data_IF_113113757221
#
_entry.id   IF_113113757221
#
_cell.length_a   1.000
_cell.length_b   1.000
_cell.length_c   1.000
_cell.angle_alpha   90.00
_cell.angle_beta   90.00
_cell.angle_gamma   90.00
#
_symmetry.space_group_name_H-M   'P 1'
#
loop_
_entity.id
_entity.type
_entity.pdbx_description
1 polymer ?
#
# COMPACT_ATOMS: atom_id res chain seq x y z
N UNK A 1 3.98 6.15 -21.38
CA UNK A 1 5.49 5.89 -22.30
C UNK A 1 6.34 5.96 -20.58
N UNK A 2 6.08 7.15 -19.70
CA UNK A 2 6.82 6.97 -18.64
C UNK A 2 6.67 5.65 -17.70
N UNK A 3 5.50 4.80 -17.58
CA UNK A 3 5.29 3.92 -17.01
C UNK A 3 6.60 2.61 -17.62
N UNK A 4 6.36 2.29 -18.76
CA UNK A 4 7.33 1.65 -18.87
C UNK A 4 8.95 1.94 -18.88
N UNK A 5 9.16 3.24 -18.88
CA UNK A 5 10.74 3.21 -18.27
C UNK A 5 10.94 2.93 -17.08
N UNK A 6 9.40 2.79 -16.54
CA UNK A 6 9.58 2.36 -14.54
C UNK A 6 9.69 0.95 -14.44
N UNK A 7 8.51 0.29 -14.99
CA UNK A 7 8.21 -1.00 -15.04
C UNK A 7 9.54 -2.04 -14.60
N UNK A 8 10.76 -1.85 -15.47
CA UNK A 8 11.90 -2.36 -15.07
C UNK A 8 12.17 -2.54 -13.45
N UNK A 9 12.02 -1.59 -13.07
CA UNK A 9 11.72 -1.49 -11.37
C UNK A 9 11.65 -2.32 -10.75
N UNK A 10 10.57 -2.55 -10.91
CA UNK A 10 9.68 -3.86 -10.17
C UNK A 10 9.76 -5.10 -10.99
N UNK A 11 10.48 -5.31 -11.09
CA UNK A 11 10.99 -6.61 -11.47
C UNK A 11 11.56 -7.43 -10.04
N UNK A 12 11.34 -8.78 -10.60
CA UNK A 12 11.99 -9.63 -9.23
C UNK A 12 13.46 -9.51 -8.51
N UNK A 13 14.20 -9.54 -9.81
CA UNK A 13 15.61 -8.95 -9.43
C UNK A 13 15.84 -7.75 -8.58
N UNK A 14 15.29 -6.64 -9.26
CA UNK A 14 15.53 -5.34 -8.57
C UNK A 14 14.79 -5.37 -7.25
N UNK A 15 13.74 -6.15 -6.93
CA UNK A 15 12.82 -6.02 -6.09
C UNK A 15 13.21 -7.05 -4.87
N UNK A 16 13.97 -7.95 -5.29
CA UNK A 16 15.03 -8.96 -4.13
C UNK A 16 16.34 -7.98 -3.40
N UNK A 17 16.62 -7.29 -4.21
CA UNK A 17 17.57 -6.37 -3.42
C UNK A 17 17.02 -5.03 -3.13
N UNK A 18 15.80 -4.75 -3.32
CA UNK A 18 15.65 -4.28 -2.09
C UNK A 18 14.48 -4.25 -1.26
N UNK A 19 14.64 -5.72 -0.74
CA UNK A 19 14.12 -6.40 0.41
C UNK A 19 14.84 -6.61 1.56
N UNK A 20 16.07 -6.33 0.78
CA UNK A 20 16.99 -6.21 2.36
C UNK A 20 16.84 -4.67 2.76
N UNK A 21 16.79 -3.80 2.27
CA UNK A 21 16.10 -2.25 2.69
C UNK A 21 14.79 -2.52 3.76
N UNK A 22 13.71 -3.29 3.33
CA UNK A 22 12.41 -3.19 3.97
C UNK A 22 12.59 -4.55 4.95
N UNK A 23 13.64 -5.27 4.78
CA UNK A 23 14.17 -6.10 6.35
C UNK A 23 14.66 -5.48 7.15
N UNK A 24 15.24 -4.50 6.83
CA UNK A 24 15.48 -3.58 8.09
C UNK A 24 14.82 -3.06 8.71
N UNK A 25 13.72 -2.45 7.76
CA UNK A 25 12.64 -1.34 8.64
C UNK A 25 11.80 -2.91 9.19
N UNK A 26 11.70 -3.66 8.97
CA UNK A 26 10.88 -5.04 9.33
C UNK A 26 11.81 -5.51 10.76
N UNK A 27 13.18 -5.07 10.83
CA UNK A 27 13.64 -5.09 12.35
C UNK A 27 13.31 -4.64 13.18
N UNK A 28 13.35 -2.76 13.20
CA UNK A 28 12.51 -1.62 13.75
C UNK A 28 11.07 -2.23 14.17
N UNK A 29 10.21 -2.59 13.45
CA UNK A 29 8.89 -3.33 13.42
C UNK A 29 9.02 -4.43 14.49
N UNK A 30 9.59 -5.22 14.21
CA UNK A 30 9.85 -6.27 15.23
C UNK A 30 10.33 -6.08 16.54
N UNK A 31 11.53 -5.36 16.87
CA UNK A 31 11.75 -4.67 18.40
C UNK A 31 10.77 -3.95 18.25
N UNK A 32 10.00 -3.21 17.73
CA UNK A 32 8.99 -2.48 18.44
C UNK A 32 7.76 -3.36 19.13
N UNK A 33 7.63 -4.75 18.23
CA UNK A 33 6.95 -5.69 18.64
C UNK A 33 7.31 -6.72 20.14
N UNK A 34 8.42 -6.56 20.11
CA UNK A 34 9.03 -7.09 20.69
C UNK A 34 8.84 -6.20 22.34
N UNK A 35 9.12 -5.14 22.27
CA UNK A 35 9.25 -4.33 23.50
C UNK A 35 7.79 -3.99 23.84
N UNK A 36 6.60 -4.78 23.66
CA UNK A 36 5.39 -4.63 23.91
C UNK A 36 4.91 -5.35 25.25
N UNK A 37 4.41 -5.12 26.24
CA UNK A 37 4.54 -6.18 27.62
C UNK A 37 3.88 -7.57 27.37
N UNK A 38 4.62 -8.46 28.23
CA UNK A 38 3.89 -9.07 28.18
C UNK A 38 2.65 -9.65 29.36
N UNK A 39 2.13 -10.76 29.27
CA UNK A 39 0.94 -11.00 29.99
C UNK A 39 -0.67 -10.82 28.93
N UNK A 40 -1.40 -9.90 29.18
CA UNK A 40 -2.75 -9.46 28.84
C UNK A 40 -2.50 -8.91 27.43
N UNK A 41 -1.45 -8.57 27.52
CA UNK A 41 -1.24 -7.64 26.09
C UNK A 41 -1.42 -6.31 26.32
N UNK A 42 -0.76 -5.24 24.57
CA UNK A 42 -1.27 -3.80 24.70
C UNK A 42 -2.07 -3.21 23.44
N UNK A 43 -3.10 -2.50 24.09
CA UNK A 43 -3.96 -1.86 23.22
C UNK A 43 -3.11 -1.09 22.10
N UNK A 44 -3.12 -1.70 20.86
CA UNK A 44 -2.49 -0.66 19.94
C UNK A 44 -3.62 -0.20 19.12
N UNK A 45 -2.94 0.99 18.56
CA UNK A 45 -3.95 2.21 17.09
C UNK A 45 -2.96 1.70 15.77
N UNK A 46 -3.73 0.26 14.95
CA UNK A 46 -2.92 -0.86 14.47
C UNK A 46 -2.64 -0.27 12.81
N UNK A 47 -3.37 1.12 12.46
CA UNK A 47 -3.23 1.75 11.74
C UNK A 47 -2.04 2.93 12.07
N UNK A 48 -1.40 3.55 12.97
CA UNK A 48 -0.05 4.51 13.13
C UNK A 48 0.34 3.28 13.15
N UNK A 49 0.53 2.12 14.07
CA UNK A 49 1.69 1.28 14.15
C UNK A 49 2.17 0.54 12.36
N UNK A 50 0.79 0.46 11.43
CA UNK A 50 1.05 -0.26 10.32
C UNK A 50 1.63 1.11 8.78
N UNK A 51 1.01 2.40 9.85
CA UNK A 51 1.54 3.92 8.87
C UNK A 51 2.97 4.23 9.00
N UNK A 52 3.75 3.40 10.47
CA UNK A 52 5.22 4.05 10.69
C UNK A 52 5.80 2.84 9.95
N UNK A 53 5.26 1.74 9.84
CA UNK A 53 6.27 0.78 8.83
C UNK A 53 5.87 1.61 7.81
N UNK A 54 5.02 1.49 7.04
CA UNK A 54 5.34 1.68 5.36
C UNK A 54 5.89 3.11 5.62
N UNK A 55 5.93 3.95 5.90
CA UNK A 55 6.67 5.32 6.10
C UNK A 55 8.17 5.01 6.25
N UNK A 56 8.44 4.04 6.85
CA UNK A 56 10.00 3.59 7.26
C UNK A 56 10.01 2.99 5.58
N UNK A 57 9.60 1.95 5.16
CA UNK A 57 9.92 1.51 4.21
C UNK A 57 9.88 1.90 2.94
N UNK A 58 8.77 3.27 2.91
CA UNK A 58 9.41 3.98 1.39
C UNK A 58 10.24 5.35 2.08
N UNK A 59 10.44 5.47 2.97
CA UNK A 59 11.90 6.56 3.26
C UNK A 59 12.84 5.85 3.08
N UNK A 60 13.23 4.62 3.61
CA UNK A 60 14.13 3.61 2.65
C UNK A 60 14.32 3.49 1.46
N UNK A 61 12.98 2.93 0.74
CA UNK A 61 13.37 2.16 -0.39
C UNK A 61 13.11 3.39 -1.86
N UNK A 62 12.36 4.30 -1.16
CA UNK A 62 11.88 5.44 -2.45
C UNK A 62 12.98 6.93 -2.07
N UNK A 63 13.05 6.92 -1.11
CA UNK A 63 14.15 8.69 -0.85
C UNK A 63 15.56 8.34 -0.45
N UNK A 64 15.85 6.83 0.07
CA UNK A 64 17.18 6.61 0.38
C UNK A 64 17.52 6.84 1.90
N UNK A 65 16.57 7.00 2.86
CA UNK A 65 16.58 7.54 4.00
C UNK A 65 16.57 6.94 5.29
N UNK A 66 16.83 6.32 6.48
CA UNK A 66 17.10 5.51 7.28
C UNK A 66 16.19 6.11 8.10
N UNK A 67 14.84 6.30 8.07
CA UNK A 67 13.58 7.15 8.77
C UNK A 67 13.29 6.41 10.61
N UNK A 68 13.53 5.37 10.78
CA UNK A 68 12.84 4.29 11.91
C UNK A 68 11.89 5.14 13.00
N UNK A 69 10.62 5.59 12.34
CA UNK A 69 9.94 5.94 12.92
C UNK A 69 9.53 5.46 14.14
N UNK A 70 9.09 4.15 14.56
CA UNK A 70 9.21 3.52 15.53
C UNK A 70 9.79 4.19 17.06
N UNK A 71 11.04 4.55 16.34
CA UNK A 71 11.94 4.83 17.86
C UNK A 71 12.09 6.74 17.47
N UNK A 72 11.95 7.22 16.81
CA UNK A 72 11.54 8.75 16.69
C UNK A 72 10.71 8.81 16.58
N UNK A 73 9.35 9.63 17.53
CA UNK A 73 8.13 10.19 17.77
C UNK A 73 7.88 11.24 16.89
N UNK A 74 9.01 11.96 16.18
CA UNK A 74 9.06 13.34 15.79
C UNK A 74 9.61 13.47 14.67
N UNK A 75 10.24 11.67 14.00
CA UNK A 75 10.26 11.04 12.35
C UNK A 75 9.78 12.78 11.60
N UNK A 76 10.67 13.74 11.19
CA UNK A 76 9.65 14.44 10.25
C UNK A 76 9.31 14.11 9.10
N UNK A 77 9.87 12.19 8.18
CA UNK A 77 8.94 12.09 7.12
C UNK A 77 7.71 11.41 7.50
N UNK A 78 7.46 11.12 8.98
CA UNK A 78 6.08 10.24 9.19
C UNK A 78 5.14 11.60 9.62
N UNK A 79 6.07 12.54 10.27
CA UNK A 79 5.06 13.82 10.72
C UNK A 79 4.49 13.95 8.98
N UNK A 80 5.04 14.76 8.00
CA UNK A 80 4.84 15.19 7.26
C UNK A 80 3.90 14.39 5.82
N UNK A 81 4.45 13.03 6.17
CA UNK A 81 4.34 12.01 5.56
C UNK A 81 2.24 11.68 5.88
N UNK A 82 1.90 12.24 7.39
CA UNK A 82 0.53 12.13 7.78
C UNK A 82 -0.36 13.36 7.12
N UNK A 83 0.50 14.23 7.04
CA UNK A 83 -0.07 15.88 6.36
C UNK A 83 -0.48 15.60 5.13
N UNK A 84 -0.18 14.77 4.60
CA UNK A 84 -0.54 14.49 2.94
C UNK A 84 -1.86 13.81 3.11
N UNK A 85 -1.97 12.84 3.57
CA UNK A 85 -2.88 11.89 4.08
C UNK A 85 -4.12 12.13 5.44
N UNK A 86 -4.13 13.17 5.86
CA UNK A 86 -5.30 13.83 7.01
C UNK A 86 -5.80 14.48 6.15
N UNK A 87 -7.02 13.53 6.42
CA UNK A 87 -8.52 14.05 5.49
C UNK A 87 -9.40 15.53 6.60
N UNK A 88 -9.73 16.70 6.41
CA UNK A 88 -10.56 17.46 6.90
C UNK A 88 -11.79 17.59 5.80
N UNK A 89 -12.03 18.75 5.94
CA UNK A 89 -13.77 18.99 5.13
C UNK A 89 -13.00 19.66 4.22
N UNK A 90 -11.77 20.38 4.12
CA UNK A 90 -11.62 21.65 3.37
C UNK A 90 -10.43 20.05 1.75
N UNK A 91 -10.00 19.22 2.30
CA UNK A 91 -9.34 18.32 1.71
C UNK A 91 -10.32 17.40 0.80
N UNK A 92 -11.33 17.19 1.90
CA UNK A 92 -12.47 16.13 1.04
C UNK A 92 -13.37 17.33 -0.34
N UNK A 93 -13.11 18.23 0.22
CA UNK A 93 -13.77 19.27 -1.45
C UNK A 93 -12.75 19.79 -2.13
N UNK A 94 -11.55 19.51 -2.09
CA UNK A 94 -10.11 19.22 -2.94
C UNK A 94 -10.10 18.02 -3.89
N UNK A 95 -10.47 17.44 -3.03
CA UNK A 95 -10.33 15.83 -3.81
C UNK A 95 -11.62 15.98 -4.51
N UNK A 96 -13.02 16.09 -4.22
CA UNK A 96 -13.93 16.34 -4.98
C UNK A 96 -14.09 17.11 -6.37
N UNK A 97 -13.42 18.50 -5.97
CA UNK A 97 -13.00 19.16 -7.14
C UNK A 97 -11.97 18.39 -8.09
N UNK A 98 -11.02 17.88 -7.32
CA UNK A 98 -10.11 17.17 -8.84
C UNK A 98 -11.02 15.91 -9.92
N UNK A 99 -11.35 15.32 -9.35
CA UNK A 99 -12.22 14.41 -9.93
C UNK A 99 -13.46 15.03 -10.20
N UNK A 100 -13.95 15.89 -9.92
CA UNK A 100 -15.66 16.30 -10.44
C UNK A 100 -15.46 17.52 -11.27
N UNK A 101 -14.21 18.30 -10.82
CA UNK A 101 -14.21 19.68 -11.44
C UNK A 101 -12.74 20.03 -12.03
N UNK A 102 -12.25 18.73 -12.97
CA UNK A 102 -10.61 19.04 -13.29
C UNK A 102 -10.49 20.55 -14.15
N UNK A 103 -11.45 20.44 -14.78
CA UNK A 103 -10.57 21.77 -15.72
C UNK A 103 -10.61 23.18 -14.84
N UNK A 104 -11.26 23.43 -13.70
CA UNK A 104 -11.94 24.47 -12.78
C UNK A 104 -9.92 24.25 -11.96
N UNK A 105 -9.61 22.95 -11.63
CA UNK A 105 -8.80 23.15 -10.98
C UNK A 105 -7.69 22.98 -11.43
N UNK A 106 -7.59 22.94 -13.02
CA UNK A 106 -6.34 23.11 -13.70
C UNK A 106 -6.09 24.55 -13.59
N UNK A 107 -7.33 25.62 -13.80
CA UNK A 107 -7.27 27.02 -14.45
C UNK A 107 -6.35 27.14 -12.65
N UNK A 108 -7.09 27.07 -11.78
CA UNK A 108 -7.17 27.77 -10.54
C UNK A 108 -5.83 27.40 -9.49
N UNK A 109 -4.86 26.05 -10.73
CA UNK A 109 -3.38 26.14 -10.31
C UNK A 109 -3.51 25.24 -8.59
N UNK A 110 -4.57 24.86 -8.55
CA UNK A 110 -4.47 23.90 -6.83
C UNK A 110 -3.58 22.59 -6.75
N UNK A 111 -3.09 22.92 -5.90
CA UNK A 111 -1.73 21.88 -5.79
C UNK A 111 -2.23 20.71 -4.39
N UNK A 112 -2.31 19.81 -5.16
CA UNK A 112 -2.77 18.62 -4.79
C UNK A 112 -2.14 18.04 -3.59
N UNK A 113 -0.64 18.20 -3.52
CA UNK A 113 0.25 18.62 -2.07
C UNK A 113 0.16 19.92 -1.30
N UNK A 114 0.11 19.68 -0.01
CA UNK A 114 0.34 21.22 0.94
C UNK A 114 1.89 21.64 0.39
N UNK A 115 1.65 22.75 0.79
CA UNK A 115 3.13 23.55 0.76
C UNK A 115 4.32 23.09 1.70
N UNK A 116 3.85 22.69 2.60
CA UNK A 116 4.85 22.38 3.57
C UNK A 116 5.34 20.63 3.33
N UNK A 117 4.65 20.05 3.43
CA UNK A 117 5.12 18.53 3.07
C UNK A 117 5.70 18.43 1.34
N UNK A 118 5.40 19.40 0.50
CA UNK A 118 5.64 19.78 -0.83
C UNK A 118 7.32 19.54 -0.81
N UNK A 119 7.20 20.96 0.01
CA UNK A 119 8.42 21.31 0.33
C UNK A 119 9.55 20.75 0.80
N UNK A 120 9.26 19.78 2.23
CA UNK A 120 9.79 18.81 3.19
C UNK A 120 10.34 17.66 1.76
N UNK A 121 9.56 16.97 0.74
CA UNK A 121 9.74 16.27 0.33
C UNK A 121 10.70 16.40 -1.08
N UNK A 122 10.71 17.97 -1.40
CA UNK A 122 11.58 18.20 -2.59
C UNK A 122 12.94 18.76 -2.21
N UNK A 123 12.72 19.04 -0.95
CA UNK A 123 14.40 19.25 0.30
C UNK A 123 14.72 17.68 -0.06
N UNK A 124 14.69 16.62 0.62
CA UNK A 124 15.07 15.72 1.04
C UNK A 124 15.35 15.28 -0.04
N UNK A 125 14.48 14.85 -1.61
CA UNK A 125 14.92 14.26 -2.35
C UNK A 125 16.06 14.71 -2.72
N UNK A 126 16.24 15.96 -3.07
CA UNK A 126 17.68 16.81 -3.70
C UNK A 126 18.36 16.74 -3.17
N UNK A 127 18.25 17.17 -1.46
CA UNK A 127 20.02 16.47 -0.73
C UNK A 127 20.50 14.98 -0.95
N UNK A 128 19.80 13.89 -1.07
CA UNK A 128 19.75 12.38 -1.23
C UNK A 128 20.51 12.39 -2.50
N UNK A 129 19.67 13.21 -3.60
CA UNK A 129 20.09 12.61 -4.96
C UNK A 129 21.64 13.32 -5.82
N UNK A 130 21.61 14.52 -4.48
CA UNK A 130 22.80 14.95 -4.98
C UNK A 130 23.99 14.52 -4.36
N UNK A 131 23.65 14.08 -2.86
CA UNK A 131 24.74 13.45 -2.27
C UNK A 131 25.13 12.04 -2.67
N UNK A 132 23.89 11.60 -3.32
CA UNK A 132 24.50 10.50 -4.47
C UNK A 132 25.41 10.37 -5.58
N UNK A 133 25.00 11.88 -6.16
CA UNK A 133 25.31 12.05 -7.44
C UNK A 133 27.31 12.55 -6.64
N UNK A 134 27.82 12.90 -5.51
CA UNK A 134 29.22 13.45 -5.51
C UNK A 134 29.38 12.13 -4.96
N UNK A 135 28.64 11.06 -4.16
CA UNK A 135 29.11 9.95 -3.52
C UNK A 135 29.41 8.79 -4.31
N UNK A 136 28.85 8.32 -5.52
CA UNK A 136 28.53 7.53 -6.10
C UNK A 136 28.15 5.84 -5.45
N UNK A 137 27.92 6.05 -3.94
CA UNK A 137 27.20 5.22 -3.30
C UNK A 137 25.69 4.17 -3.74
N UNK A 138 25.74 3.49 -4.07
CA UNK A 138 24.80 2.43 -4.99
C UNK A 138 24.20 1.73 -3.28
N UNK A 139 22.44 1.93 -3.02
CA UNK A 139 21.84 1.55 -2.09
C UNK A 139 20.62 0.58 -2.72
N UNK A 140 20.52 0.01 -4.20
CA UNK A 140 19.61 -0.39 -4.85
C UNK A 140 18.20 0.28 -4.35
N UNK A 141 17.92 1.51 -4.06
CA UNK A 141 16.53 2.38 -3.98
C UNK A 141 16.31 3.04 -5.35
N UNK A 142 14.86 3.56 -4.84
CA UNK A 142 14.22 4.11 -5.92
C UNK A 142 15.50 5.49 -6.68
N UNK A 143 16.42 6.36 -5.33
CA UNK A 143 17.31 7.32 -6.11
C UNK A 143 18.30 7.00 -6.61
N UNK A 144 18.47 5.67 -6.72
CA UNK A 144 19.61 4.81 -7.77
C UNK A 144 19.22 4.72 -9.24
N UNK A 145 17.79 4.29 -9.05
CA UNK A 145 17.11 4.53 -10.89
C UNK A 145 16.81 5.76 -10.85
N UNK A 146 16.36 6.78 -10.39
CA UNK A 146 15.89 7.97 -10.78
C UNK A 146 17.13 8.20 -11.40
N UNK A 147 18.68 8.19 -10.74
CA UNK A 147 19.83 8.75 -10.88
C UNK A 147 20.01 8.38 -12.51
N UNK A 148 19.92 6.80 -12.61
CA UNK A 148 19.95 5.95 -13.94
C UNK A 148 18.71 6.67 -14.94
N UNK A 149 17.81 6.87 -14.65
CA UNK A 149 17.15 7.47 -15.88
C UNK A 149 17.58 8.79 -16.04
N UNK A 150 17.68 9.23 -14.94
CA UNK A 150 18.33 10.93 -15.51
C UNK A 150 19.50 11.04 -16.60
N UNK A 151 20.54 9.89 -16.28
CA UNK A 151 21.39 9.75 -17.16
C UNK A 151 21.06 9.32 -18.05
N UNK A 152 20.64 8.02 -18.45
CA UNK A 152 20.08 8.06 -19.53
C UNK A 152 19.37 8.15 -20.59
N UNK A 153 18.44 9.36 -19.81
CA UNK A 153 17.20 9.36 -20.51
C UNK A 153 16.62 11.35 -20.02
N UNK A 154 17.61 11.81 -19.42
CA UNK A 154 17.47 13.40 -19.42
C UNK A 154 17.34 14.12 -20.42
N UNK A 155 18.33 14.20 -20.92
CA UNK A 155 18.34 14.98 -22.34
C UNK A 155 17.05 14.71 -23.41
N UNK A 156 16.30 13.43 -23.08
CA UNK A 156 15.12 13.35 -24.22
C UNK A 156 14.20 13.82 -23.61
N UNK A 157 13.48 14.94 -24.56
CA UNK A 157 12.22 14.33 -24.24
C UNK A 157 10.89 13.50 -24.82
N UNK A 158 10.15 13.45 -24.24
CA UNK A 158 9.20 12.60 -23.68
C UNK A 158 7.91 12.75 -24.32
N UNK A 159 7.57 13.66 -25.27
CA UNK A 159 6.17 14.52 -25.38
C UNK A 159 6.22 15.63 -24.09
N UNK A 160 7.27 16.37 -23.69
CA UNK A 160 6.88 17.34 -23.01
C UNK A 160 7.25 16.51 -21.57
N UNK A 161 8.10 15.85 -21.16
CA UNK A 161 8.44 15.14 -20.20
C UNK A 161 9.84 14.88 -20.13
N UNK A 162 11.02 15.19 -19.58
CA UNK A 162 12.10 15.05 -19.34
C UNK A 162 12.34 14.48 -17.91
N UNK A 163 12.92 13.51 -17.73
CA UNK A 163 13.87 12.54 -16.27
C UNK A 163 14.62 13.83 -15.55
N UNK A 164 14.15 15.36 -15.02
CA UNK A 164 14.60 15.96 -15.17
C UNK A 164 14.06 17.27 -14.11
N UNK A 165 14.29 17.90 -13.13
CA UNK A 165 13.68 18.76 -12.37
C UNK A 165 12.49 18.13 -11.43
N UNK A 166 11.70 19.09 -11.78
CA UNK A 166 10.53 18.99 -10.85
C UNK A 166 9.65 17.53 -11.41
N UNK A 167 9.87 16.88 -12.40
CA UNK A 167 9.19 15.55 -12.94
C UNK A 167 9.93 14.36 -12.25
N UNK A 168 11.00 14.49 -11.99
CA UNK A 168 11.99 13.31 -10.89
C UNK A 168 11.37 13.25 -9.77
N UNK A 169 11.42 14.43 -9.19
CA UNK A 169 10.57 14.61 -7.89
C UNK A 169 9.26 14.17 -7.29
N UNK A 170 8.62 14.65 -8.89
CA UNK A 170 7.51 13.88 -8.90
C UNK A 170 6.89 11.90 -8.69
N UNK A 171 8.42 11.58 -9.39
CA UNK A 171 8.17 10.31 -9.37
C UNK A 171 8.10 9.89 -7.74
N UNK A 172 9.48 10.35 -6.76
CA UNK A 172 9.52 9.99 -5.41
C UNK A 172 8.01 10.39 -5.14
N UNK A 173 7.48 11.35 -5.18
CA UNK A 173 6.51 12.12 -4.50
C UNK A 173 5.18 10.86 -4.54
N UNK A 174 5.10 10.20 -5.87
CA UNK A 174 4.19 9.66 -6.27
C UNK A 174 4.18 8.52 -5.90
N UNK A 175 5.36 7.87 -5.58
CA UNK A 175 5.64 6.66 -4.91
C UNK A 175 5.58 6.00 -3.71
N UNK A 176 6.24 7.59 -3.24
CA UNK A 176 5.62 7.94 -1.38
C UNK A 176 3.99 7.90 -1.28
N UNK A 177 3.18 8.76 -2.14
CA UNK A 177 1.65 9.00 -1.95
C UNK A 177 1.43 7.32 -2.39
N UNK A 178 1.45 6.64 -3.25
CA UNK A 178 1.30 5.24 -3.68
C UNK A 178 1.22 4.43 -2.53
N UNK A 179 2.15 4.08 -2.63
CA UNK A 179 2.99 3.07 -1.49
C UNK A 179 2.78 3.03 0.15
N UNK A 180 2.51 4.25 0.43
CA UNK A 180 2.20 4.07 1.90
C UNK A 180 0.76 4.36 2.49
N UNK A 181 -0.10 4.75 2.05
CA UNK A 181 -1.35 4.95 2.18
C UNK A 181 -2.62 3.07 1.97
N UNK A 182 -1.94 3.31 0.53
CA UNK A 182 -2.94 1.82 0.43
C UNK A 182 -2.36 0.22 0.94
N UNK A 183 -1.17 0.44 1.67
CA UNK A 183 -0.62 -0.63 1.84
C UNK A 183 -0.68 -0.55 3.46
N UNK A 184 -0.96 0.63 4.40
CA UNK A 184 -0.71 0.60 5.40
C UNK A 184 -2.65 0.09 5.93
N UNK A 185 -3.38 0.64 4.54
CA UNK A 185 -4.60 0.56 5.49
C UNK A 185 -5.05 -0.79 4.94
N UNK A 186 -4.52 -2.02 3.79
CA UNK A 186 -4.62 -3.14 3.62
C UNK A 186 -4.03 -3.85 5.02
N UNK A 187 -2.60 -3.66 5.32
CA UNK A 187 -2.32 -4.37 6.91
C UNK A 187 -2.91 -4.18 7.85
N UNK A 188 -4.26 -3.03 7.97
CA UNK A 188 -4.71 -3.07 9.31
C UNK A 188 -5.81 -3.43 9.36
N UNK A 189 -6.73 -3.48 8.13
CA UNK A 189 -7.43 -4.78 7.85
C UNK A 189 -7.49 -6.14 8.07
N UNK A 190 -6.26 -6.19 7.77
CA UNK A 190 -5.73 -7.56 7.24
C UNK A 190 -5.84 -7.99 8.83
N UNK A 191 -5.09 -7.26 9.84
CA UNK A 191 -4.96 -7.42 11.35
C UNK A 191 -6.53 -7.65 12.17
N UNK A 192 -7.27 -6.31 11.55
CA UNK A 192 -8.34 -6.23 11.79
C UNK A 192 -9.75 -7.99 11.86
N UNK A 193 -9.39 -8.08 10.29
CA UNK A 193 -10.59 -9.49 10.40
C UNK A 193 -9.57 -10.77 10.86
N UNK A 194 -8.44 -11.16 10.93
CA UNK A 194 -7.55 -11.80 12.03
C UNK A 194 -7.83 -11.92 13.07
N UNK A 195 -7.54 -10.89 13.66
CA UNK A 195 -8.24 -10.63 15.59
C UNK A 195 -9.75 -11.27 15.42
N UNK A 196 -10.80 -10.45 14.14
CA UNK A 196 -11.76 -11.67 14.61
C UNK A 196 -12.47 -12.92 14.42
N UNK A 197 -11.50 -13.22 14.00
CA UNK A 197 -11.21 -14.78 13.65
C UNK A 197 -10.19 -15.71 14.09
N UNK A 198 -9.91 -16.25 15.17
CA UNK A 198 -8.86 -16.46 16.33
C UNK A 198 -8.44 -17.65 15.14
N UNK A 199 -9.30 -18.51 14.52
CA UNK A 199 -9.05 -20.14 13.87
C UNK A 199 -8.27 -19.38 12.82
N UNK A 200 -8.65 -18.82 11.73
CA UNK A 200 -8.14 -18.22 10.56
C UNK A 200 -6.65 -17.80 11.18
N UNK A 201 -6.30 -16.86 12.30
CA UNK A 201 -5.10 -16.40 12.70
C UNK A 201 -4.01 -17.50 13.01
N UNK A 202 -4.75 -18.82 13.55
CA UNK A 202 -3.93 -20.13 13.95
C UNK A 202 -3.59 -20.64 12.58
N UNK A 203 -4.42 -20.65 11.67
CA UNK A 203 -3.54 -21.36 10.15
C UNK A 203 -2.89 -20.51 9.23
N UNK A 204 -2.93 -19.28 9.34
CA UNK A 204 -1.78 -18.24 9.14
C UNK A 204 -0.69 -18.24 10.16
N UNK A 205 -0.74 -17.91 11.09
CA UNK A 205 0.43 -18.28 12.01
C UNK A 205 1.23 -19.57 11.81
N UNK A 206 0.52 -20.79 11.97
CA UNK A 206 0.91 -22.36 11.49
C UNK A 206 2.01 -22.11 10.14
N UNK A 207 1.27 -21.43 9.10
CA UNK A 207 2.00 -21.29 7.81
C UNK A 207 2.85 -20.78 7.72
N UNK A 208 3.31 -19.55 8.41
CA UNK A 208 4.57 -18.48 8.87
C UNK A 208 5.47 -19.48 9.21
N UNK A 209 5.10 -19.58 10.16
CA UNK A 209 5.98 -20.54 11.48
C UNK A 209 6.50 -21.66 10.58
N UNK A 210 5.76 -23.17 9.95
CA UNK A 210 6.74 -23.56 9.13
C UNK A 210 7.43 -23.50 8.02
N UNK A 211 7.06 -22.02 7.70
CA UNK A 211 8.20 -21.21 6.87
C UNK A 211 9.77 -21.20 7.28
N UNK A 212 9.61 -20.47 8.17
CA UNK A 212 10.39 -19.83 8.77
C UNK A 212 11.43 -20.75 9.58
N UNK A 213 10.97 -22.41 9.88
CA UNK A 213 11.82 -23.35 10.12
C UNK A 213 12.13 -23.74 9.34
N UNK A 214 11.61 -24.06 8.28
CA UNK A 214 12.51 -24.36 7.03
C UNK A 214 13.54 -23.28 6.51
N UNK A 215 13.26 -22.01 6.72
CA UNK A 215 14.56 -21.18 6.63
C UNK A 215 15.48 -20.69 7.54
N UNK A 216 15.52 -21.27 8.53
CA UNK A 216 16.26 -21.62 9.53
C UNK A 216 15.77 -20.08 10.63
N UNK A 217 14.87 -20.10 10.82
CA UNK A 217 14.58 -18.28 11.40
C UNK A 217 14.48 -17.19 10.67
N UNK A 218 14.56 -17.36 9.30
CA UNK A 218 14.90 -16.03 8.55
C UNK A 218 14.05 -15.71 7.80
N UNK A 219 13.52 -14.17 7.31
CA UNK A 219 12.49 -14.12 6.82
C UNK A 219 13.37 -13.46 5.19
N UNK A 220 13.34 -14.39 3.86
CA UNK A 220 13.58 -14.19 3.17
C UNK A 220 12.71 -13.60 1.94
N UNK A 221 12.72 -13.42 0.79
CA UNK A 221 12.08 -13.01 -0.56
C UNK A 221 11.68 -14.11 -0.85
N UNK A 222 11.94 -15.45 -0.82
CA UNK A 222 10.83 -16.19 -1.73
C UNK A 222 9.91 -16.92 -0.69
N UNK A 223 10.46 -17.07 0.59
CA UNK A 223 9.42 -17.06 1.67
C UNK A 223 8.33 -16.07 1.83
N UNK A 224 8.66 -14.98 1.65
CA UNK A 224 7.34 -14.10 2.17
C UNK A 224 6.58 -14.17 1.37
N UNK A 225 7.12 -14.29 -0.23
CA UNK A 225 6.07 -14.44 -1.04
C UNK A 225 5.85 -15.90 -1.55
N UNK A 226 6.31 -16.76 -1.15
CA UNK A 226 5.55 -18.07 -1.12
C UNK A 226 4.13 -19.08 -0.21
N UNK A 227 4.12 -17.75 0.59
CA UNK A 227 3.06 -17.93 1.64
C UNK A 227 1.89 -17.89 1.07
N UNK A 228 0.90 -19.18 1.14
CA UNK A 228 -0.17 -18.91 -0.41
C UNK A 228 -1.90 -18.93 1.19
N UNK A 229 -1.67 -19.75 2.23
CA UNK A 229 -2.64 -18.83 2.72
C UNK A 229 -2.97 -17.60 3.44
N UNK A 230 -1.69 -17.00 3.58
CA UNK A 230 -0.87 -15.57 3.92
C UNK A 230 -1.28 -14.57 2.42
N UNK A 231 -1.38 -15.18 1.02
CA UNK A 231 -1.89 -14.55 -0.02
C UNK A 231 -3.28 -14.61 -0.09
N UNK A 232 -4.21 -15.66 0.44
CA UNK A 232 -5.49 -15.92 0.10
C UNK A 232 -6.47 -14.79 1.48
N UNK A 233 -5.50 -14.42 2.58
CA UNK A 233 -5.98 -13.53 3.62
C UNK A 233 -5.63 -12.56 2.64
N UNK A 234 -4.79 -12.24 2.24
CA UNK A 234 -4.23 -10.70 2.05
C UNK A 234 -5.42 -10.16 0.81
N UNK A 235 -5.83 -11.48 0.10
CA UNK A 235 -6.71 -10.89 -1.26
C UNK A 235 -8.02 -10.83 -0.68
N UNK A 236 -8.26 -11.02 0.24
CA UNK A 236 -10.13 -11.75 0.76
C UNK A 236 -10.30 -10.14 1.48
N UNK A 237 -8.88 -9.70 2.03
CA UNK A 237 -9.17 -8.28 2.62
C UNK A 237 -9.19 -7.46 2.23
N UNK A 238 -8.73 -7.69 0.38
CA UNK A 238 -8.25 -6.39 -0.96
C UNK A 238 -9.56 -6.65 -0.94
N UNK A 239 -10.18 -7.72 -1.41
CA UNK A 239 -12.11 -7.90 -1.92
C UNK A 239 -12.80 -7.25 -0.77
N UNK A 240 -12.96 -7.40 0.68
CA UNK A 240 -13.81 -6.73 1.40
C UNK A 240 -13.20 -4.97 1.60
N UNK A 241 -12.00 -4.49 1.63
CA UNK A 241 -11.40 -3.86 1.69
C UNK A 241 -10.54 -3.17 1.21
N UNK A 242 -10.90 -2.77 -0.24
CA UNK A 242 -10.29 -2.12 -1.39
C UNK A 242 -9.54 -0.72 -1.11
N UNK A 243 -8.18 -0.22 -1.07
CA UNK A 243 -7.77 0.86 -1.06
C UNK A 243 -8.58 1.92 -1.48
N UNK A 244 -9.25 1.56 -3.26
CA UNK A 244 -9.72 2.60 -3.88
C UNK A 244 -10.98 1.62 -4.28
N UNK A 245 -12.32 2.42 -3.80
CA UNK A 245 -13.59 2.09 -4.19
C UNK A 245 -14.21 1.41 -5.68
N UNK A 246 -12.84 2.47 -6.15
CA UNK A 246 -13.71 2.69 -7.66
C UNK A 246 -12.41 2.65 -8.65
N UNK A 247 -12.36 2.52 -10.29
CA UNK A 247 -11.31 2.95 -11.01
C UNK A 247 -11.84 4.19 -12.03
N UNK A 248 -11.43 5.12 -12.91
CA UNK A 248 -11.98 5.54 -13.73
C UNK A 248 -11.10 5.73 -14.93
N UNK A 249 -12.32 5.82 -15.90
CA UNK A 249 -11.48 5.95 -17.44
C UNK A 249 -12.24 7.02 -18.29
N UNK A 250 -11.58 7.76 -18.74
CA UNK A 250 -12.35 9.00 -19.89
C UNK A 250 -11.96 8.71 -21.43
N UNK A 251 -12.63 8.01 -22.30
CA UNK A 251 -12.16 7.27 -23.59
C UNK A 251 -11.85 9.38 -24.68
N UNK A 252 -10.91 8.90 -25.48
CA UNK A 252 -10.59 10.09 -26.11
C UNK A 252 -11.74 9.78 -27.39
N UNK A 253 -11.97 9.05 -27.67
CA UNK A 253 -13.04 9.09 -28.70
C UNK A 253 -14.72 8.67 -28.79
N UNK A 254 -15.56 8.22 -29.60
CA UNK A 254 -16.76 8.12 -29.16
C UNK A 254 -16.42 6.24 -28.80
N UNK A 255 -17.07 5.66 -27.97
CA UNK A 255 -16.48 4.10 -27.47
C UNK A 255 -17.79 3.55 -27.64
N UNK A 256 -18.37 2.64 -28.72
CA UNK A 256 -19.43 1.39 -28.66
C UNK A 256 -19.73 0.39 -27.88
N UNK A 257 -20.10 0.29 -26.64
CA UNK A 257 -19.86 -0.77 -25.80
C UNK A 257 -20.34 -2.41 -26.56
N UNK A 258 -19.41 -3.17 -26.97
CA UNK A 258 -19.77 -4.34 -27.63
C UNK A 258 -20.86 -4.88 -27.13
N UNK A 259 -21.62 -5.06 -28.01
CA UNK A 259 -22.96 -6.09 -27.29
C UNK A 259 -23.68 -5.02 -26.96
N UNK A 260 -23.83 -4.50 -27.00
CA UNK A 260 -24.98 -3.09 -26.44
C UNK A 260 -25.10 -2.50 -26.91
N UNK A 261 -26.41 -1.71 -27.00
CA UNK A 261 -26.52 -0.03 -28.07
C UNK A 261 -25.71 0.97 -27.50
N UNK A 262 -25.26 0.80 -26.21
CA UNK A 262 -24.68 1.80 -25.68
C UNK A 262 -23.39 2.95 -26.15
N UNK A 263 -23.44 4.26 -26.29
CA UNK A 263 -22.18 4.73 -26.72
C UNK A 263 -21.65 5.98 -25.67
N UNK A 264 -20.23 5.12 -25.53
CA UNK A 264 -19.73 6.12 -24.24
C UNK A 264 -19.39 7.38 -25.19
N UNK A 265 -19.71 8.75 -25.22
CA UNK A 265 -19.39 9.98 -25.76
C UNK A 265 -17.72 10.18 -25.68
N UNK A 266 -17.35 10.60 -26.50
CA UNK A 266 -16.04 11.54 -25.97
C UNK A 266 -15.83 12.22 -24.44
N UNK A 267 -15.00 12.03 -23.85
CA UNK A 267 -14.59 12.81 -22.84
C UNK A 267 -15.48 12.49 -21.98
N UNK A 268 -16.47 11.84 -21.46
CA UNK A 268 -17.43 11.17 -20.64
C UNK A 268 -16.58 10.35 -19.71
N UNK A 269 -17.01 10.73 -18.41
CA UNK A 269 -15.56 10.20 -17.12
C UNK A 269 -16.68 8.73 -16.98
N UNK A 270 -15.85 7.91 -16.79
CA UNK A 270 -16.52 6.47 -16.70
C UNK A 270 -15.81 5.80 -15.44
N UNK A 271 -16.97 5.29 -14.40
CA UNK A 271 -16.11 4.87 -12.99
C UNK A 271 -16.75 3.83 -12.91
N UNK A 272 -15.64 2.76 -12.80
CA UNK A 272 -15.94 1.44 -12.78
C UNK A 272 -15.98 0.78 -11.05
N UNK A 273 -17.32 0.17 -10.51
CA UNK A 273 -17.39 0.34 -9.30
C UNK A 273 -16.87 -0.89 -8.64
N UNK A 274 -15.41 -0.69 -8.61
CA UNK A 274 -14.40 -2.26 -8.01
C UNK A 274 -15.56 -2.51 -6.54
N UNK A 275 -15.82 -1.58 -5.67
CA UNK A 275 -16.32 -2.12 -4.24
C UNK A 275 -17.58 -2.76 -4.31
N UNK A 276 -18.61 -1.98 -5.49
CA UNK A 276 -19.88 -2.49 -5.67
C UNK A 276 -19.43 -4.32 -6.19
N UNK A 277 -18.68 -4.35 -7.40
CA UNK A 277 -18.14 -5.43 -7.95
C UNK A 277 -17.72 -6.50 -6.45
N UNK A 278 -17.12 -6.32 -5.82
CA UNK A 278 -16.66 -6.91 -4.68
C UNK A 278 -17.22 -7.70 -3.53
N UNK A 279 -18.60 -6.74 -3.32
CA UNK A 279 -19.63 -6.85 -2.51
C UNK A 279 -20.98 -7.77 -3.17
N UNK A 280 -20.53 -7.94 -4.71
CA UNK A 280 -22.04 -8.23 -5.03
C UNK A 280 -22.08 -10.03 -4.81
N UNK A 281 -23.09 -10.45 -4.34
CA UNK A 281 -23.38 -12.12 -4.29
C UNK A 281 -23.51 -12.78 -5.47
N UNK A 282 -23.77 -12.13 -6.67
CA UNK A 282 -23.57 -12.86 -7.95
C UNK A 282 -22.57 -13.47 -8.33
N UNK A 283 -21.34 -12.86 -7.56
CA UNK A 283 -19.73 -12.97 -7.77
C UNK A 283 -18.99 -13.52 -6.26
N UNK A 284 -19.32 -13.17 -5.38
CA UNK A 284 -18.98 -13.51 -3.86
C UNK A 284 -20.31 -13.85 -3.23
N UNK A 285 -20.16 -15.21 -3.41
CA UNK A 285 -21.78 -15.27 -2.19
C UNK A 285 -21.34 -15.25 -0.90
N UNK A 286 -22.35 -14.72 -0.04
CA UNK A 286 -22.23 -14.07 1.16
C UNK A 286 -21.38 -13.17 1.34
N UNK A 287 -21.27 -11.94 0.51
CA UNK A 287 -19.82 -10.71 0.17
C UNK A 287 -19.28 -10.51 1.73
N UNK A 288 -20.29 -10.42 2.99
CA UNK A 288 -19.77 -9.56 4.23
C UNK A 288 -19.28 -10.84 4.71
N UNK A 289 -18.76 -11.70 4.80
CA UNK A 289 -18.14 -13.15 5.17
C UNK A 289 -17.07 -13.31 4.34
N UNK A 290 -16.24 -12.67 5.38
CA UNK A 290 -14.47 -12.68 5.35
C UNK A 290 -14.23 -14.44 5.32
N UNK A 291 -13.56 -14.68 4.02
CA UNK A 291 -13.51 -15.97 3.50
C UNK A 291 -12.31 -16.32 2.65
N UNK A 292 -11.04 -16.39 2.94
CA UNK A 292 -9.90 -16.51 2.35
C UNK A 292 -10.22 -17.12 1.07
N UNK A 293 -10.99 -18.91 1.46
CA UNK A 293 -11.12 -19.90 0.49
C UNK A 293 -11.27 -19.32 -0.69
N UNK A 294 -11.99 -18.25 -0.94
CA UNK A 294 -13.07 -17.45 -2.33
C UNK A 294 -11.34 -17.58 -3.36
N UNK A 295 -10.34 -17.44 -2.58
CA UNK A 295 -9.00 -16.96 -3.47
C UNK A 295 -7.97 -18.20 -3.39
N UNK A 296 -8.83 -19.36 -3.22
CA UNK A 296 -7.89 -20.86 -3.34
C UNK A 296 -7.60 -20.74 -5.08
N UNK A 297 -7.11 -21.67 -5.74
CA UNK A 297 -6.62 -21.73 -7.19
C UNK A 297 -7.89 -22.12 -7.57
N UNK A 298 -8.61 -23.06 -6.88
CA UNK A 298 -9.69 -23.27 -7.76
C UNK A 298 -10.61 -22.20 -8.32
N UNK A 299 -11.33 -21.68 -6.74
CA UNK A 299 -12.17 -20.30 -6.99
C UNK A 299 -11.70 -19.46 -7.64
N UNK A 300 -10.32 -19.11 -7.87
CA UNK A 300 -9.73 -17.86 -9.08
C UNK A 300 -9.52 -18.19 -10.33
N UNK A 301 -9.90 -19.67 -10.67
CA UNK A 301 -9.83 -19.90 -11.82
C UNK A 301 -11.13 -19.67 -12.31
N UNK A 302 -12.71 -20.17 -12.16
CA UNK A 302 -13.63 -20.11 -11.97
C UNK A 302 -14.17 -18.60 -12.11
N UNK A 303 -13.83 -18.26 -11.63
CA UNK A 303 -14.09 -16.45 -11.32
C UNK A 303 -14.09 -15.88 -12.59
N UNK A 304 -15.41 -15.16 -12.95
CA UNK A 304 -15.18 -14.27 -13.85
C UNK A 304 -14.27 -13.25 -14.55
N UNK A 305 -13.53 -12.78 -15.27
CA UNK A 305 -12.33 -11.49 -15.02
C UNK A 305 -13.10 -10.63 -14.97
N UNK A 306 -12.36 -9.42 -14.83
CA UNK A 306 -12.58 -8.35 -13.91
C UNK A 306 -13.80 -7.81 -13.08
N UNK A 307 -14.04 -8.77 -12.32
CA UNK A 307 -14.68 -8.92 -11.59
C UNK A 307 -14.07 -8.38 -10.10
N UNK A 308 -12.51 -8.88 -10.06
CA UNK A 308 -11.58 -8.78 -9.00
C UNK A 308 -10.13 -8.62 -9.18
N UNK A 309 -10.24 -7.28 -9.46
CA UNK A 309 -9.25 -5.96 -9.54
C UNK A 309 -8.94 -4.75 -8.64
N UNK A 310 -8.56 -5.36 -7.35
CA UNK A 310 -8.11 -4.25 -6.55
C UNK A 310 -6.64 -3.28 -6.67
N UNK A 311 -5.88 -3.99 -7.84
CA UNK A 311 -4.78 -3.78 -8.55
C UNK A 311 -5.07 -2.92 -9.89
N UNK A 312 -6.19 -2.73 -9.96
CA UNK A 312 -7.33 -2.39 -11.36
C UNK A 312 -6.39 -3.44 -12.79
N UNK A 313 -7.12 -3.48 -14.10
CA UNK A 313 -6.47 -3.82 -14.68
C UNK A 313 -5.81 -3.61 -16.35
N UNK A 314 -5.45 -4.46 -16.78
CA UNK A 314 -4.64 -3.55 -18.00
C UNK A 314 -3.90 -2.94 -18.15
N UNK A 315 -3.15 -1.96 -19.22
CA UNK A 315 -1.84 -0.80 -19.32
C UNK A 315 -1.65 -0.30 -17.98
N UNK A 316 -2.58 -0.06 -17.52
CA UNK A 316 -3.41 0.79 -16.20
C UNK A 316 -3.17 0.76 -14.89
N UNK A 317 -2.85 -1.13 -14.76
CA UNK A 317 -3.38 -1.45 -13.46
C UNK A 317 -1.82 -0.71 -12.37
N UNK A 318 -1.69 -1.54 -11.71
CA UNK A 318 -1.10 -0.81 -10.10
C UNK A 318 0.55 -1.52 -10.67
N UNK A 319 1.56 -0.11 -11.01
CA UNK A 319 2.98 -0.89 -11.43
C UNK A 319 3.78 -1.80 -9.86
N UNK A 320 3.07 -1.10 -9.02
CA UNK A 320 3.39 -1.35 -7.23
C UNK A 320 2.76 -3.04 -6.45
N UNK A 321 1.92 -3.77 -8.00
CA UNK A 321 1.11 -4.37 -7.06
C UNK A 321 2.26 -5.43 -6.16
N UNK A 322 3.23 -5.95 -6.59
CA UNK A 322 4.11 -7.07 -6.35
C UNK A 322 5.58 -6.13 -4.80
N UNK A 323 5.34 -4.64 -5.16
CA UNK A 323 6.61 -4.30 -4.21
C UNK A 323 5.05 -3.73 -2.78
N UNK A 324 3.89 -3.67 -3.32
CA UNK A 324 3.05 -3.44 -1.94
C UNK A 324 2.30 -5.13 -1.04
N UNK A 325 2.38 -6.05 -1.96
CA UNK A 325 2.16 -7.17 -1.59
C UNK A 325 3.55 -8.05 -0.73
N UNK A 326 4.42 -7.73 -0.98
CA UNK A 326 5.66 -7.59 -0.04
C UNK A 326 5.93 -6.99 0.82
N UNK A 327 5.19 -5.90 0.87
CA UNK A 327 5.16 -4.99 2.23
C UNK A 327 4.39 -5.24 2.83
N UNK A 328 3.29 -5.69 3.04
CA UNK A 328 2.20 -6.57 3.32
C UNK A 328 2.35 -7.74 4.14
N UNK A 329 2.77 -8.54 3.24
CA UNK A 329 3.29 -9.61 3.58
C UNK A 329 4.75 -9.84 4.82
N UNK A 330 5.30 -8.78 4.41
CA UNK A 330 6.45 -8.94 5.65
C UNK A 330 6.03 -8.49 6.80
N UNK A 331 5.06 -7.39 6.85
CA UNK A 331 4.96 -7.00 8.28
C UNK A 331 4.03 -7.85 8.83
N UNK A 332 3.28 -8.54 8.06
CA UNK A 332 1.65 -9.45 9.10
C UNK A 332 2.80 -10.65 8.98
N UNK A 333 3.81 -11.02 8.57
CA UNK A 333 4.99 -12.36 8.60
C UNK A 333 5.44 -12.08 10.17
N UNK A 334 5.84 -10.93 10.10
CA UNK A 334 6.65 -10.30 11.79
C UNK A 334 5.84 -10.53 12.82
N UNK A 335 4.62 -9.52 12.64
CA UNK A 335 3.53 -9.48 13.37
C UNK A 335 2.98 -10.73 14.51
N UNK A 336 2.68 -11.84 12.89
CA UNK A 336 2.16 -13.05 13.58
C UNK A 336 2.81 -14.00 13.90
N UNK A 337 4.12 -13.90 13.51
CA UNK A 337 5.16 -14.93 14.41
C UNK A 337 5.28 -14.79 15.66
N UNK A 338 4.50 -13.69 16.49
CA UNK A 338 5.09 -13.42 17.64
C UNK A 338 4.27 -12.99 18.42
N UNK A 339 3.11 -12.55 18.12
CA UNK A 339 2.05 -11.71 18.65
C UNK A 339 0.72 -12.32 18.00
N UNK A 340 -0.21 -12.70 19.06
CA UNK A 340 -1.65 -12.92 18.42
C UNK A 340 -2.13 -11.64 19.03
N UNK A 341 -2.85 -11.37 17.94
CA UNK A 341 -3.72 -10.16 17.42
C UNK A 341 -5.35 -10.31 17.97
N UNK A 342 -5.72 -9.38 18.80
CA UNK A 342 -7.64 -9.70 19.46
C UNK A 342 -7.99 -8.67 19.73
N UNK A 343 -9.31 -8.38 19.33
CA UNK A 343 -9.93 -6.99 19.31
C UNK A 343 -9.83 -6.62 20.75
N UNK A 344 -10.52 -5.42 20.86
CA UNK A 344 -10.31 -5.26 22.40
C UNK A 344 -11.33 -4.16 22.90
N UNK A 345 -12.01 -3.18 24.17
CA UNK A 345 -12.75 -2.32 24.03
C UNK A 345 -13.36 -1.33 22.87
N UNK A 346 -12.08 -1.29 22.64
CA UNK A 346 -11.96 -0.14 21.29
C UNK A 346 -12.35 -0.33 20.20
N UNK A 347 -12.67 -0.99 20.20
CA UNK A 347 -12.81 -1.57 18.44
C UNK A 347 -13.85 -1.95 18.27
N UNK A 348 -14.12 -1.23 17.13
CA UNK A 348 -15.32 -1.66 16.62
C UNK A 348 -15.61 -2.48 15.70
N UNK A 349 -17.05 -3.52 16.08
CA UNK A 349 -17.29 -4.39 15.50
C UNK A 349 -18.89 -4.04 15.26
N UNK A 350 -19.27 -4.21 14.24
CA UNK A 350 -18.36 -4.48 12.47
C UNK A 350 -17.99 -2.45 12.25
N UNK A 351 -16.22 -3.17 11.66
CA UNK A 351 -15.70 -1.75 11.32
C UNK A 351 -16.47 -0.64 10.58
N UNK A 352 -16.81 0.65 10.81
CA UNK A 352 -17.50 1.45 10.14
C UNK A 352 -16.58 2.08 8.95
N UNK A 353 -17.02 2.02 7.89
CA UNK A 353 -15.92 3.24 7.18
C UNK A 353 -16.35 4.91 6.89
N UNK A 354 -15.27 5.22 7.09
CA UNK A 354 -15.52 6.67 6.79
C UNK A 354 -16.33 7.18 5.75
N UNK A 355 -17.47 7.50 5.73
CA UNK A 355 -17.64 8.05 4.39
C UNK A 355 -17.64 9.83 3.62
N UNK A 356 -16.51 9.75 4.54
CA UNK A 356 -15.80 11.41 4.14
C UNK A 356 -14.42 10.52 3.50
N UNK A 357 -13.87 9.67 3.94
CA UNK A 357 -12.27 9.43 3.26
C UNK A 357 -12.43 9.17 1.34
N UNK A 358 -11.07 9.44 0.95
CA UNK A 358 -11.28 10.00 -0.22
C UNK A 358 -10.70 8.35 -0.75
N UNK A 359 -10.57 7.62 0.03
CA UNK A 359 -9.71 6.08 0.37
C UNK A 359 -10.68 5.00 1.35
N UNK A 360 -10.54 4.16 1.04
CA UNK A 360 -11.16 3.21 2.17
C UNK A 360 -10.49 3.29 3.66
N UNK A 361 -11.38 4.07 4.73
CA UNK A 361 -10.46 4.04 5.81
C UNK A 361 -11.73 3.86 6.63
N UNK A 362 -10.92 2.96 8.02
CA UNK A 362 -12.00 3.36 9.29
C UNK A 362 -12.56 4.59 9.73
N UNK A 363 -13.60 4.56 10.06
CA UNK A 363 -14.81 6.26 10.80
C UNK A 363 -13.66 6.37 12.20
N UNK A 364 -13.62 8.14 11.35
CA UNK A 364 -12.52 8.48 12.03
C UNK A 364 -11.02 8.21 12.07
N UNK A 365 -10.61 7.25 11.16
CA UNK A 365 -9.20 6.56 10.70
C UNK A 365 -8.54 5.94 11.65
N UNK A 366 -8.67 5.45 12.56
CA UNK A 366 -8.43 4.64 13.70
C UNK A 366 -9.36 3.27 13.29
N UNK A 367 -8.47 2.40 14.08
CA UNK A 367 -8.65 1.11 14.62
C UNK A 367 -7.72 0.40 15.23
N UNK A 368 -8.24 -0.32 16.21
CA UNK A 368 -7.72 -0.59 17.94
C UNK A 368 -8.06 -1.86 18.18
N UNK A 369 -6.71 -2.65 18.33
CA UNK A 369 -6.58 -3.88 18.81
C UNK A 369 -5.86 -4.45 20.22
N UNK A 370 -5.60 -4.96 21.16
CA UNK A 370 -5.18 -5.95 21.95
C UNK A 370 -4.00 -6.99 21.10
N UNK A 371 -2.40 -5.84 20.88
CA UNK A 371 -1.77 -7.23 20.71
C UNK A 371 -0.95 -8.06 22.19
N UNK A 372 -1.05 -8.97 22.17
CA UNK A 372 -0.52 -10.43 22.94
C UNK A 372 0.67 -11.16 22.58
N UNK A 373 1.87 -10.93 23.11
CA UNK A 373 2.97 -12.20 23.00
C UNK A 373 2.99 -13.20 23.37
N UNK A 374 3.29 -13.94 21.80
CA UNK A 374 3.03 -15.38 22.19
C UNK A 374 4.32 -16.04 22.97
N UNK A 375 4.18 -16.83 24.16
CA UNK A 375 5.09 -17.43 24.40
C UNK A 375 5.65 -18.53 23.74
N UNK A 376 7.23 -18.41 23.15
CA UNK A 376 7.81 -18.94 22.64
C UNK A 376 7.66 -20.91 22.75
N UNK A 377 7.06 -21.12 23.52
CA UNK A 377 7.32 -23.01 23.97
C UNK A 377 5.99 -23.28 23.46
N UNK A 378 4.43 -22.21 23.21
CA UNK A 378 3.70 -22.18 22.42
C UNK A 378 3.56 -22.55 21.05
N UNK A 379 4.55 -22.51 19.93
CA UNK A 379 4.42 -22.24 18.79
C UNK A 379 5.00 -23.65 18.12
#
# INVERSE_FOLDING_TARGET
MLRMKLTPFFTSGKLKKMFELMLNCGNHLSSYIESLKEGEGETIEVRELTAKFTTDVIGSTAYGLDVNSFNDSNAEFRKYGKMIFQYDTIRGLEMLAVFFLPTIMRLAQIKVFGKEPTSFLRKVFWETLNHRMESGIKRNDLIDILLELKKTNGDQDYYGFKFDGDNLLAQAASFFSAGSETTSTTMAFSLYELALQPDLQNTVRKEIVEALDKSGGKITYDLTMSLTYLDMVVSETLRMYPPLGYINRMPNEAYKVPNSDLVIEKGTPVYIPMLGLHYDPEYFPNPDKFDPERFNEENKRNRPACVYFPFGEGPHNCIGTRLGLLQIKLALIIILSKCEVRPCEKTSIPVVIDPRGAMTVPLNGVIYLNFRKIKSSAL
#
